data_IF_395945165607
#
_entry.id   IF_395945165607
#
_cell.length_a   1.000
_cell.length_b   1.000
_cell.length_c   1.000
_cell.angle_alpha   90.00
_cell.angle_beta   90.00
_cell.angle_gamma   90.00
#
_symmetry.space_group_name_H-M   'P 1'
#
loop_
_entity.id
_entity.type
_entity.pdbx_description
1 polymer ?
#
# COMPACT_ATOMS: atom_id res chain seq x y z
N UNK A 1 -12.25 12.59 4.04
CA UNK A 1 -11.74 12.20 2.85
C UNK A 1 -11.35 10.21 3.44
N UNK A 2 -11.81 9.41 2.81
CA UNK A 2 -10.81 8.08 2.95
C UNK A 2 -9.54 8.22 1.91
N UNK A 3 -8.63 7.41 2.66
CA UNK A 3 -7.37 7.27 2.47
C UNK A 3 -6.42 5.95 2.68
N UNK A 4 -5.27 5.83 1.82
CA UNK A 4 -4.40 4.74 1.79
C UNK A 4 -3.14 4.78 1.59
N UNK A 5 -2.26 4.46 2.34
CA UNK A 5 -0.96 4.52 1.51
C UNK A 5 -0.40 2.98 1.08
N UNK A 6 0.47 2.98 -0.14
CA UNK A 6 0.18 1.90 -0.91
C UNK A 6 1.93 2.11 -1.42
N UNK A 7 2.72 0.85 -0.21
CA UNK A 7 4.22 0.90 -0.75
C UNK A 7 4.59 -0.25 -0.76
N UNK A 8 5.60 -0.67 -1.29
CA UNK A 8 6.77 -1.85 -1.41
C UNK A 8 7.18 -2.44 -0.25
N UNK A 9 7.07 -3.77 0.08
CA UNK A 9 7.45 -4.73 1.74
C UNK A 9 9.21 -3.68 1.72
N UNK A 10 9.17 -3.48 1.40
CA UNK A 10 10.86 -2.31 1.47
C UNK A 10 10.94 -1.30 2.24
N UNK A 11 9.49 -0.50 2.19
CA UNK A 11 8.93 0.59 3.07
C UNK A 11 7.95 0.32 4.07
N UNK A 12 7.86 -0.78 4.33
CA UNK A 12 6.74 -1.12 5.56
C UNK A 12 7.12 -0.42 7.09
N UNK A 13 8.21 -0.51 7.40
CA UNK A 13 8.50 0.12 8.79
C UNK A 13 8.95 1.21 8.76
N UNK A 14 8.94 2.13 7.57
CA UNK A 14 8.99 3.71 7.15
C UNK A 14 7.21 3.65 7.06
N UNK A 15 6.64 3.35 6.13
CA UNK A 15 5.19 3.77 6.26
C UNK A 15 4.53 3.32 7.91
N UNK A 16 5.07 2.43 8.69
CA UNK A 16 4.44 2.24 10.21
C UNK A 16 5.09 3.66 10.96
N UNK A 17 6.44 3.85 10.81
CA UNK A 17 6.53 4.73 11.61
C UNK A 17 5.96 6.44 11.06
N UNK A 18 5.20 6.61 10.10
CA UNK A 18 4.98 7.71 9.43
C UNK A 18 3.93 7.87 9.91
N UNK A 19 2.69 6.76 9.65
CA UNK A 19 1.56 6.55 10.36
C UNK A 19 1.01 7.13 11.54
N UNK A 20 2.57 6.51 13.02
CA UNK A 20 2.26 6.78 13.91
C UNK A 20 2.65 8.27 13.83
N UNK A 21 3.72 8.49 13.97
CA UNK A 21 4.16 10.01 13.76
C UNK A 21 3.59 10.89 13.83
N UNK A 22 2.79 11.02 12.49
CA UNK A 22 1.40 11.85 12.36
C UNK A 22 -0.47 11.48 13.33
N UNK A 23 0.05 10.63 14.30
CA UNK A 23 -0.67 10.28 14.98
C UNK A 23 -2.53 9.85 13.92
N UNK A 24 -1.81 8.76 13.19
CA UNK A 24 -2.99 7.62 12.69
C UNK A 24 -2.93 6.26 12.61
N UNK A 25 -2.20 5.82 13.55
CA UNK A 25 -2.27 4.52 13.45
C UNK A 25 -3.22 3.33 12.78
N UNK A 26 -4.09 4.12 12.77
CA UNK A 26 -5.16 3.13 11.74
C UNK A 26 -5.55 3.50 10.69
N UNK A 27 -4.42 4.47 9.90
CA UNK A 27 -4.14 4.90 8.66
C UNK A 27 -4.08 3.35 7.79
N UNK A 28 -4.64 2.79 7.08
CA UNK A 28 -4.25 1.63 6.05
C UNK A 28 -3.61 1.58 5.46
N UNK A 29 -2.54 0.35 5.55
CA UNK A 29 -1.55 0.33 4.35
C UNK A 29 -1.61 -1.04 3.78
N UNK A 30 -1.70 -0.59 2.49
CA UNK A 30 -1.50 -1.68 1.41
C UNK A 30 -0.24 -1.83 0.75
N UNK A 31 0.89 -3.10 1.11
CA UNK A 31 1.68 -3.55 0.96
C UNK A 31 1.80 -4.52 -0.18
N UNK A 32 2.93 -3.84 -1.25
CA UNK A 32 3.00 -5.00 -2.48
C UNK A 32 4.45 -5.25 -2.66
N UNK A 33 4.89 -6.74 -3.40
CA UNK A 33 6.25 -7.04 -3.44
C UNK A 33 6.82 -6.09 -3.97
N UNK A 34 8.37 -6.00 -3.29
CA UNK A 34 9.30 -5.24 -3.81
C UNK A 34 10.41 -5.71 -4.87
N UNK A 35 11.16 -5.55 -5.77
CA UNK A 35 11.32 -4.43 -6.56
C UNK A 35 10.25 -4.27 -7.19
N UNK A 36 10.15 -3.30 -8.02
CA UNK A 36 9.50 -2.62 -8.92
C UNK A 36 9.68 -2.26 -10.14
N UNK A 37 10.92 -1.65 -9.81
CA UNK A 37 11.85 -0.86 -10.94
C UNK A 37 12.44 -1.72 -11.94
N UNK A 38 12.94 -2.71 -11.15
CA UNK A 38 13.85 -3.96 -12.45
C UNK A 38 12.85 -4.83 -13.24
N UNK A 39 11.19 -4.26 -12.94
CA UNK A 39 10.67 -5.66 -13.37
C UNK A 39 10.01 -4.84 -15.02
N UNK A 40 9.72 -6.11 -15.30
CA UNK A 40 9.08 -5.81 -16.68
C UNK A 40 7.82 -4.56 -16.28
N UNK A 41 7.20 -3.85 -17.25
CA UNK A 41 5.88 -3.09 -16.99
C UNK A 41 4.87 -4.44 -16.71
N UNK A 42 4.65 -5.15 -17.59
CA UNK A 42 3.75 -5.87 -17.62
C UNK A 42 3.27 -6.66 -15.75
N UNK A 43 4.46 -7.09 -15.83
CA UNK A 43 4.44 -7.43 -14.00
C UNK A 43 4.18 -6.56 -12.73
N UNK A 44 4.52 -5.17 -13.02
CA UNK A 44 4.13 -3.98 -12.42
C UNK A 44 2.87 -3.86 -12.38
N UNK A 45 2.24 -4.06 -13.75
CA UNK A 45 0.75 -3.73 -13.82
C UNK A 45 0.15 -4.80 -13.24
N UNK A 46 0.38 -6.09 -13.29
CA UNK A 46 0.24 -7.55 -12.58
C UNK A 46 0.16 -7.09 -10.89
N UNK A 47 0.68 -6.59 -9.97
CA UNK A 47 1.46 -6.66 -9.21
C UNK A 47 0.25 -5.35 -8.41
N UNK A 48 -0.20 -4.44 -9.19
CA UNK A 48 -1.26 -3.53 -9.25
C UNK A 48 -2.63 -3.50 -9.23
N UNK A 49 -2.84 -4.91 -10.25
CA UNK A 49 -4.34 -5.00 -10.58
C UNK A 49 -4.34 -6.06 -9.19
N UNK A 50 -3.66 -6.99 -8.88
CA UNK A 50 -3.67 -7.86 -7.37
C UNK A 50 -3.72 -7.11 -6.26
N UNK A 51 -3.28 -5.91 -5.84
CA UNK A 51 -3.54 -5.12 -5.11
C UNK A 51 -4.55 -4.44 -4.98
N UNK A 52 -5.73 -4.57 -6.05
CA UNK A 52 -6.75 -3.35 -6.40
C UNK A 52 -8.03 -4.24 -5.33
N UNK A 53 -8.13 -4.93 -5.28
CA UNK A 53 -9.38 -5.52 -4.07
C UNK A 53 -8.86 -5.06 -2.69
N UNK A 54 -7.81 -5.00 -2.57
CA UNK A 54 -7.51 -4.57 -0.97
C UNK A 54 -7.41 -3.29 -0.70
N UNK A 55 -7.44 -2.31 -1.64
CA UNK A 55 -7.35 -0.76 -1.74
C UNK A 55 -8.75 -0.53 -2.01
N UNK A 56 -9.21 -1.06 -2.45
CA UNK A 56 -10.90 -0.67 -2.33
C UNK A 56 -11.85 -0.92 -0.84
N UNK A 57 -10.74 -2.38 -0.81
CA UNK A 57 -11.67 -2.71 0.56
C UNK A 57 -10.69 -1.68 1.74
N UNK A 58 -9.47 -1.16 2.04
CA UNK A 58 -9.13 -0.06 2.37
C UNK A 58 -9.96 1.17 2.46
N UNK A 59 -10.50 1.61 1.30
CA UNK A 59 -10.68 2.75 1.32
C UNK A 59 -12.73 2.85 1.28
N UNK A 60 -13.54 1.86 0.88
CA UNK A 60 -14.76 1.97 1.04
C UNK A 60 -15.41 0.77 2.54
N UNK A 61 -15.10 0.68 3.04
CA UNK A 61 -15.26 -0.34 4.11
C UNK A 61 -14.74 -0.19 5.24
N UNK A 62 -13.68 0.96 5.50
CA UNK A 62 -13.31 1.83 6.67
C UNK A 62 -12.52 0.32 7.44
N UNK A 63 -12.21 -0.59 6.91
CA UNK A 63 -11.63 -1.59 7.95
C UNK A 63 -11.20 -3.01 7.15
#
# INVERSE_FOLDING_TARGET
>A
MPAVTICTDGFTEAAIAQREALGMPAHPLVVIPHPLTTLPMAVVEERGKAATPEIERALLQGQ
#
